data_IF_104555648834
#
_entry.id   IF_104555648834
#
_cell.length_a   1.000
_cell.length_b   1.000
_cell.length_c   1.000
_cell.angle_alpha   90.00
_cell.angle_beta   90.00
_cell.angle_gamma   90.00
#
_symmetry.space_group_name_H-M   'P 1'
#
loop_
_entity.id
_entity.type
_entity.pdbx_description
1 polymer ?
#
# COMPACT_ATOMS: atom_id res chain seq x y z
N UNK A 1 1.74 -24.35 4.66
CA UNK A 1 1.79 -23.52 3.20
C UNK A 1 0.67 -22.38 3.66
N UNK A 2 1.09 -21.24 4.30
CA UNK A 2 0.09 -20.02 4.29
C UNK A 2 -0.78 -20.22 3.07
N UNK A 3 -1.55 -20.66 2.70
CA UNK A 3 -2.49 -20.09 2.07
C UNK A 3 -2.92 -18.78 2.28
N UNK A 4 -2.19 -18.03 1.26
CA UNK A 4 -2.56 -16.92 1.33
C UNK A 4 -4.08 -16.40 0.68
N UNK A 5 -4.86 -16.31 1.27
CA UNK A 5 -6.56 -15.98 0.97
C UNK A 5 -6.09 -14.76 0.35
N UNK A 6 -6.92 -14.60 -1.32
CA UNK A 6 -6.82 -13.30 -2.08
C UNK A 6 -7.46 -12.72 -1.87
N UNK A 7 -7.20 -11.76 -1.40
CA UNK A 7 -8.14 -10.51 -0.83
C UNK A 7 -7.65 -9.63 -1.41
N UNK A 8 -8.90 -8.61 -1.36
CA UNK A 8 -8.99 -7.34 -2.61
C UNK A 8 -7.30 -6.34 -1.92
N UNK A 9 -7.23 -6.14 -0.59
CA UNK A 9 -6.03 -5.60 -0.55
C UNK A 9 -4.45 -6.14 -1.02
N UNK A 10 -4.50 -7.26 -1.17
CA UNK A 10 -3.38 -8.18 -1.67
C UNK A 10 -3.47 -8.26 -3.89
N UNK A 11 -5.01 -8.39 -4.23
CA UNK A 11 -5.04 -7.39 -5.39
C UNK A 11 -5.03 -6.56 -5.69
N UNK A 12 -4.63 -5.05 -5.31
CA UNK A 12 -4.47 -4.20 -5.55
C UNK A 12 -3.02 -3.75 -5.08
N UNK A 13 -2.35 -4.41 -4.51
CA UNK A 13 -0.90 -4.94 -4.61
C UNK A 13 -0.15 -5.06 -5.52
N UNK A 14 -0.58 -6.30 -5.99
CA UNK A 14 -0.19 -7.11 -7.13
C UNK A 14 -0.41 -6.09 -8.74
N UNK A 15 -2.17 -5.65 -8.73
CA UNK A 15 -2.00 -4.69 -9.61
C UNK A 15 -1.15 -3.59 -10.25
N UNK A 16 -0.42 -3.08 -8.81
CA UNK A 16 -0.04 -2.22 -8.86
C UNK A 16 1.33 -2.37 -9.14
N UNK A 17 2.24 -1.71 -10.04
CA UNK A 17 3.86 -2.16 -10.72
C UNK A 17 4.52 -2.38 -9.38
N UNK A 18 4.44 -0.78 -8.20
CA UNK A 18 5.05 -0.75 -7.12
C UNK A 18 4.60 -1.57 -5.79
N UNK A 19 3.31 -2.36 -5.85
CA UNK A 19 3.02 -2.65 -4.92
C UNK A 19 3.75 -4.13 -4.50
N UNK A 20 4.82 -4.72 -4.87
CA UNK A 20 5.67 -5.50 -4.49
C UNK A 20 6.96 -4.37 -3.26
N UNK A 21 6.42 -3.62 -3.33
CA UNK A 21 6.85 -2.22 -1.94
C UNK A 21 6.72 -1.83 -1.05
N UNK A 22 5.21 -2.25 -1.03
CA UNK A 22 3.99 -2.29 -0.23
C UNK A 22 3.52 -3.54 0.76
N UNK A 23 3.73 -3.38 1.99
CA UNK A 23 3.46 -4.57 2.85
C UNK A 23 1.88 -3.99 3.44
N UNK A 24 1.21 -5.05 3.51
CA UNK A 24 0.03 -4.82 4.92
C UNK A 24 0.35 -5.50 6.21
N UNK A 25 0.24 -4.28 7.08
CA UNK A 25 0.07 -4.75 8.61
C UNK A 25 -0.77 -5.00 9.03
N UNK A 26 -1.74 -4.99 8.79
CA UNK A 26 -3.69 -5.54 9.36
C UNK A 26 -4.13 -6.17 8.37
N UNK A 27 -4.85 -6.88 9.37
CA UNK A 27 -6.10 -7.84 8.40
C UNK A 27 -6.60 -6.93 7.22
N UNK A 28 -6.92 -7.59 6.29
CA UNK A 28 -8.65 -6.94 5.73
C UNK A 28 -9.86 -7.55 6.43
N UNK A 29 -10.26 -6.44 6.59
CA UNK A 29 -11.58 -6.73 7.41
C UNK A 29 -13.16 -7.03 6.66
N UNK A 30 -12.87 -7.14 5.14
CA UNK A 30 -13.57 -7.28 3.77
C UNK A 30 -13.99 -5.88 3.17
N UNK A 31 -13.80 -4.94 3.65
CA UNK A 31 -14.10 -3.24 3.47
C UNK A 31 -13.44 -2.38 2.85
N UNK A 32 -13.04 -1.85 1.37
CA UNK A 32 -12.07 -1.74 0.83
C UNK A 32 -11.72 -0.01 1.09
N UNK A 33 -12.38 0.56 1.78
CA UNK A 33 -12.91 1.58 2.58
C UNK A 33 -12.32 1.83 3.63
N UNK A 34 -12.34 0.54 4.75
CA UNK A 34 -11.82 0.70 5.68
C UNK A 34 -9.82 0.83 5.75
N UNK A 35 -9.54 1.73 6.04
CA UNK A 35 -8.42 2.07 6.64
C UNK A 35 -7.17 1.26 7.39
N UNK A 36 -6.48 0.66 6.76
CA UNK A 36 -5.69 -0.57 7.65
C UNK A 36 -4.27 -0.11 7.22
N UNK A 37 -3.19 -0.61 8.03
CA UNK A 37 -2.25 -0.15 7.89
C UNK A 37 -0.79 -0.80 7.42
N UNK A 38 -0.44 -0.31 6.60
CA UNK A 38 0.29 -0.33 5.40
C UNK A 38 2.16 0.16 5.35
N UNK A 39 2.88 -0.63 4.89
CA UNK A 39 3.86 -0.02 5.13
C UNK A 39 4.73 -0.32 3.95
N UNK A 40 5.41 1.03 3.61
CA UNK A 40 6.38 0.69 2.61
C UNK A 40 7.70 0.33 2.37
N UNK A 41 8.22 -1.11 2.25
CA UNK A 41 9.35 -1.94 3.11
C UNK A 41 10.40 -1.22 2.33
N UNK A 42 10.44 -0.84 0.77
CA UNK A 42 11.59 -0.70 -0.32
C UNK A 42 12.20 0.38 -0.17
N UNK A 43 11.60 1.42 0.47
CA UNK A 43 11.96 3.05 0.32
C UNK A 43 11.55 4.37 1.77
N UNK A 44 10.30 4.02 2.11
CA UNK A 44 10.39 4.90 2.99
C UNK A 44 10.76 4.02 4.66
N UNK A 45 10.05 3.08 4.57
CA UNK A 45 10.35 2.21 6.06
C UNK A 45 9.07 2.62 6.68
N UNK A 46 7.84 3.47 6.79
CA UNK A 46 7.12 3.95 7.04
C UNK A 46 5.79 3.34 6.87
N UNK A 47 5.13 3.23 8.22
CA UNK A 47 4.33 2.50 8.50
C UNK A 47 3.01 3.58 8.47
N UNK A 48 1.50 3.46 7.67
CA UNK A 48 0.88 4.51 7.87
C UNK A 48 -0.57 3.81 7.43
N UNK A 49 -1.89 4.50 7.60
CA UNK A 49 -3.19 3.53 7.55
C UNK A 49 -3.82 4.34 6.44
N UNK A 50 -3.81 3.54 5.70
CA UNK A 50 -4.09 3.77 3.72
C UNK A 50 -5.71 2.61 3.17
N UNK A 51 -6.59 2.68 2.89
CA UNK A 51 -7.74 1.84 2.63
C UNK A 51 -7.01 1.27 1.24
N UNK A 52 -7.24 -0.03 1.14
CA UNK A 52 -7.01 -0.71 -0.40
C UNK A 52 -7.77 0.05 -1.57
N UNK A 53 -8.80 0.61 -1.37
CA UNK A 53 -9.09 1.24 -2.83
C UNK A 53 -8.89 2.58 -2.62
N UNK A 54 -7.96 3.61 -1.46
CA UNK A 54 -7.27 4.47 -1.83
C UNK A 54 -6.14 4.32 -2.21
N UNK A 55 -5.60 2.93 -2.00
CA UNK A 55 -4.61 2.76 -2.97
C UNK A 55 -4.44 2.63 -3.76
N UNK A 56 -5.83 1.70 -4.00
CA UNK A 56 -6.14 1.47 -5.67
C UNK A 56 -6.44 3.02 -7.01
N UNK A 57 -6.98 3.57 -5.91
CA UNK A 57 -7.46 4.95 -6.25
C UNK A 57 -5.93 5.72 -7.03
N UNK A 58 -4.13 5.19 -6.58
CA UNK A 58 -3.43 6.14 -6.86
C UNK A 58 -2.68 6.71 -5.35
N UNK A 59 -3.18 6.65 -4.33
CA UNK A 59 -2.94 7.18 -3.14
C UNK A 59 -1.36 6.27 -2.90
N UNK A 60 -0.44 7.17 -2.02
CA UNK A 60 0.54 5.67 -1.95
C UNK A 60 1.61 6.74 -0.41
N UNK A 61 2.41 6.55 0.00
CA UNK A 61 3.30 6.75 0.87
C UNK A 61 3.60 8.44 0.53
N UNK A 62 3.80 8.78 -0.50
CA UNK A 62 3.99 10.37 -0.53
C UNK A 62 2.66 11.26 0.03
N UNK A 63 2.10 10.58 -0.10
CA UNK A 63 0.66 11.66 0.54
C UNK A 63 0.59 12.21 2.12
N UNK A 64 1.95 11.52 2.62
CA UNK A 64 2.31 11.90 3.75
C UNK A 64 3.78 13.09 3.49
N UNK A 65 4.39 12.83 2.66
CA UNK A 65 5.71 13.71 2.19
C UNK A 65 6.73 13.09 2.74
N UNK A 66 6.73 11.95 3.18
CA UNK A 66 7.62 10.73 4.09
C UNK A 66 8.71 10.34 3.17
N UNK A 67 7.92 9.48 1.70
CA UNK A 67 8.47 9.00 0.92
C UNK A 67 9.40 9.77 -0.20
N UNK A 68 10.58 10.31 -0.58
CA UNK A 68 11.14 11.35 -1.71
C UNK A 68 10.39 11.11 -2.78
N UNK A 69 9.32 12.28 -2.75
CA UNK A 69 9.33 13.07 -4.65
C UNK A 69 10.18 13.02 -4.87
N UNK A 70 11.53 12.50 -5.34
CA UNK A 70 12.58 12.62 -6.55
C UNK A 70 11.44 12.73 -8.04
N UNK A 71 11.19 14.03 -7.35
CA UNK A 71 11.06 15.41 -8.80
C UNK A 71 12.28 14.69 -9.99
N UNK A 72 11.84 14.02 -10.54
CA UNK A 72 12.85 14.09 -11.76
C UNK A 72 12.95 15.21 -12.47
N UNK A 73 13.88 16.40 -11.96
CA UNK A 73 14.45 17.31 -12.88
C UNK A 73 15.05 17.03 -13.94
N UNK A 74 13.84 17.60 -15.29
CA UNK A 74 14.52 17.52 -16.06
C UNK A 74 14.26 19.09 -16.78
#
# INVERSE_FOLDING_TARGET
>A
MAEKTQNYADQVLNEAADGADYEWRSEYTGHPTMPMRIRHINHCGYEFDLSPADFAAGKRCYIHLHCGYVGKNY
#
